data_IF_458492915502
#
_entry.id   IF_458492915502
#
_cell.length_a   1.000
_cell.length_b   1.000
_cell.length_c   1.000
_cell.angle_alpha   90.00
_cell.angle_beta   90.00
_cell.angle_gamma   90.00
#
_symmetry.space_group_name_H-M   'P 1'
#
loop_
_entity.id
_entity.type
_entity.pdbx_description
1 polymer ?
#
# COMPACT_ATOMS: atom_id res chain seq x y z
N UNK A 1 -9.78 -19.90 16.51
CA UNK A 1 -10.12 -20.94 15.77
C UNK A 1 -9.56 -21.06 14.26
N UNK A 2 -9.22 -22.41 13.99
CA UNK A 2 -8.85 -21.97 12.62
C UNK A 2 -9.31 -23.48 12.28
N UNK A 3 -9.66 -23.33 10.51
CA UNK A 3 -9.94 -24.58 10.00
C UNK A 3 -9.31 -24.28 8.97
N UNK A 4 -8.45 -25.43 7.99
CA UNK A 4 -7.88 -25.52 7.11
C UNK A 4 -8.10 -27.00 6.25
N UNK A 5 -7.92 -26.63 4.87
CA UNK A 5 -8.24 -27.58 3.95
C UNK A 5 -7.20 -27.92 2.74
N UNK A 6 -6.82 -28.67 2.99
CA UNK A 6 -5.45 -28.74 1.54
C UNK A 6 -4.97 -30.07 0.72
N UNK A 7 -4.64 -29.89 -0.52
CA UNK A 7 -4.85 -30.53 -1.66
C UNK A 7 -3.22 -30.65 -1.93
N UNK A 8 -2.38 -31.71 -2.30
CA UNK A 8 -1.06 -31.76 -3.07
C UNK A 8 -1.30 -32.89 -3.49
N UNK A 9 -0.86 -32.11 -4.88
CA UNK A 9 -1.16 -33.41 -6.03
C UNK A 9 0.74 -32.99 -7.11
N UNK A 10 1.00 -34.28 -7.04
CA UNK A 10 2.26 -34.49 -8.33
C UNK A 10 2.30 -35.01 -9.22
N UNK A 11 2.93 -34.51 -10.30
CA UNK A 11 2.31 -34.96 -12.01
C UNK A 11 3.61 -34.79 -12.57
N UNK A 12 3.65 -36.07 -13.74
CA UNK A 12 4.87 -36.21 -14.30
C UNK A 12 6.35 -36.93 -13.88
N UNK A 13 5.94 -37.68 -12.93
CA UNK A 13 7.19 -38.08 -11.92
C UNK A 13 7.87 -37.09 -11.04
N UNK A 14 6.78 -36.37 -10.70
CA UNK A 14 7.13 -35.36 -9.56
C UNK A 14 7.71 -33.96 -10.56
N UNK A 15 7.54 -33.95 -11.62
CA UNK A 15 7.78 -32.38 -12.37
C UNK A 15 6.91 -31.12 -12.49
N UNK A 16 5.91 -31.33 -12.33
CA UNK A 16 4.76 -30.34 -11.95
C UNK A 16 4.37 -31.11 -10.39
N UNK A 17 4.49 -29.98 -9.33
CA UNK A 17 3.89 -30.05 -7.88
C UNK A 17 2.93 -28.79 -7.88
N UNK A 18 1.58 -29.41 -7.59
CA UNK A 18 0.23 -28.27 -6.63
C UNK A 18 0.20 -28.31 -5.75
N UNK A 19 -0.08 -27.38 -5.23
CA UNK A 19 -0.06 -27.20 -3.60
C UNK A 19 -1.14 -26.19 -3.49
N UNK A 20 -2.79 -26.54 -2.93
CA UNK A 20 -3.75 -25.84 -2.92
C UNK A 20 -4.27 -25.92 -1.10
N UNK A 21 -4.37 -24.84 -0.48
CA UNK A 21 -5.04 -24.65 0.22
C UNK A 21 -6.08 -23.41 1.27
N UNK A 22 -7.08 -23.66 1.90
CA UNK A 22 -7.83 -23.08 1.72
C UNK A 22 -8.18 -22.77 3.26
N UNK A 23 -8.23 -22.25 3.66
CA UNK A 23 -7.99 -21.48 5.22
C UNK A 23 -8.79 -20.64 6.13
N UNK A 24 -9.43 -20.59 6.92
CA UNK A 24 -10.50 -20.00 7.89
C UNK A 24 -9.39 -19.46 8.96
N UNK A 25 -9.03 -18.40 9.50
CA UNK A 25 -8.75 -17.56 11.19
C UNK A 25 -9.11 -17.26 11.54
N UNK A 26 -9.94 -17.18 13.00
CA UNK A 26 -10.69 -16.74 13.45
C UNK A 26 -9.94 -16.20 14.71
N UNK A 27 -9.16 -15.06 15.03
CA UNK A 27 -8.80 -14.16 16.23
C UNK A 27 -9.70 -13.81 16.77
N UNK A 28 -9.70 -14.00 17.88
CA UNK A 28 -10.39 -13.03 19.34
C UNK A 28 -9.28 -12.71 20.34
N UNK A 29 -10.09 -11.44 20.45
CA UNK A 29 -9.23 -10.58 22.16
C UNK A 29 -8.37 -10.24 21.00
N UNK A 30 -8.30 -8.95 20.17
CA UNK A 30 -7.66 -8.53 19.09
C UNK A 30 -6.99 -7.25 19.99
N UNK A 31 -5.61 -7.29 20.29
CA UNK A 31 -4.93 -6.02 21.06
C UNK A 31 -4.86 -4.82 19.72
N UNK A 32 -5.19 -3.80 20.31
CA UNK A 32 -4.81 -2.40 20.04
C UNK A 32 -4.83 -1.42 20.52
N UNK A 33 -4.16 -0.40 20.26
CA UNK A 33 -4.30 1.02 20.73
C UNK A 33 -5.48 1.78 20.39
N UNK A 34 -6.29 2.01 21.70
CA UNK A 34 -7.53 2.43 21.43
C UNK A 34 -7.51 4.15 21.17
N UNK A 35 -8.00 5.04 20.43
CA UNK A 35 -7.41 6.54 20.35
C UNK A 35 -8.19 7.22 21.68
N UNK A 36 -7.21 7.79 22.84
CA UNK A 36 -8.13 8.61 24.10
C UNK A 36 -7.68 10.13 23.44
N UNK A 37 -8.91 10.46 24.33
CA UNK A 37 -8.98 12.14 23.51
C UNK A 37 -8.10 12.81 24.05
N UNK A 38 -7.59 13.51 23.56
CA UNK A 38 -6.02 14.38 23.94
C UNK A 38 -6.21 15.62 25.37
N UNK A 39 -7.76 15.47 25.68
CA UNK A 39 -7.74 16.70 26.28
C UNK A 39 -7.42 15.21 27.80
N UNK A 40 -7.74 13.93 27.79
CA UNK A 40 -7.36 13.43 29.06
C UNK A 40 -5.72 13.49 29.30
N UNK A 41 -4.86 13.94 28.59
CA UNK A 41 -3.39 14.11 28.62
C UNK A 41 -2.82 12.80 28.85
N UNK A 42 -3.63 11.45 28.72
CA UNK A 42 -3.34 10.14 29.11
C UNK A 42 -2.41 9.25 27.65
N UNK A 43 -1.23 8.41 27.20
CA UNK A 43 -1.23 7.59 26.25
C UNK A 43 -2.12 7.12 26.12
N UNK A 44 -2.76 6.43 24.77
CA UNK A 44 -3.31 5.24 24.17
C UNK A 44 -3.01 4.05 25.36
N UNK A 45 -3.98 3.45 25.72
CA UNK A 45 -4.11 2.30 26.28
C UNK A 45 -4.25 0.76 25.21
N UNK A 46 -3.06 -0.49 25.38
CA UNK A 46 -3.17 -1.36 24.62
C UNK A 46 -4.84 -2.07 25.22
N UNK A 47 -6.14 -2.39 24.63
CA UNK A 47 -7.21 -2.99 24.93
C UNK A 47 -7.45 -4.55 24.45
N UNK A 48 -8.28 -5.56 24.36
CA UNK A 48 -9.08 -6.21 23.52
C UNK A 48 -10.04 -5.47 22.66
N UNK A 49 -10.17 -5.16 21.39
CA UNK A 49 -10.69 -4.36 20.56
C UNK A 49 -11.70 -5.56 20.15
N UNK A 50 -11.82 -6.78 19.74
CA UNK A 50 -12.44 -7.43 19.21
C UNK A 50 -12.25 -8.59 18.44
N UNK A 51 -12.92 -9.13 17.52
CA UNK A 51 -12.95 -10.11 16.76
C UNK A 51 -12.80 -10.27 15.43
N UNK A 52 -11.45 -10.64 14.72
CA UNK A 52 -11.50 -10.67 13.46
C UNK A 52 -11.72 -11.95 12.25
N UNK A 53 -11.91 -12.18 11.17
CA UNK A 53 -12.01 -13.60 10.19
C UNK A 53 -11.35 -12.95 9.14
N UNK A 54 -10.17 -14.24 9.10
CA UNK A 54 -8.76 -14.21 8.03
C UNK A 54 -9.77 -16.00 7.09
N UNK A 55 -10.03 -15.39 5.56
CA UNK A 55 -10.69 -16.46 4.84
C UNK A 55 -9.49 -16.32 3.94
N UNK A 56 -9.17 -17.76 3.54
CA UNK A 56 -7.85 -17.16 2.52
C UNK A 56 -7.56 -18.33 1.13
N UNK A 57 -7.02 -18.52 -0.14
CA UNK A 57 -6.89 -19.66 -0.74
C UNK A 57 -5.56 -18.94 -1.25
N UNK A 58 -4.61 -19.93 -0.83
CA UNK A 58 -2.73 -20.36 -1.04
C UNK A 58 -3.19 -21.29 -2.14
N UNK A 59 -2.11 -20.40 -3.23
CA UNK A 59 -1.69 -21.91 -4.62
C UNK A 59 -0.49 -21.84 -4.36
N UNK A 60 -0.12 -22.65 -4.64
CA UNK A 60 1.35 -22.96 -5.02
C UNK A 60 1.82 -23.89 -6.67
N UNK A 61 2.66 -23.62 -7.79
CA UNK A 61 2.87 -24.39 -8.89
C UNK A 61 4.07 -24.69 -9.16
N UNK A 62 4.89 -25.51 -9.38
CA UNK A 62 6.49 -25.45 -9.42
C UNK A 62 6.64 -26.41 -10.49
N UNK A 63 7.26 -26.49 -11.54
CA UNK A 63 7.34 -27.15 -12.54
C UNK A 63 9.04 -27.10 -12.51
N UNK A 64 9.64 -28.19 -12.45
CA UNK A 64 11.30 -29.12 -12.77
C UNK A 64 11.57 -29.11 -14.06
N UNK A 65 12.06 -29.60 -14.59
CA UNK A 65 12.22 -30.13 -15.73
C UNK A 65 13.42 -29.69 -16.24
N UNK A 66 14.59 -31.13 -17.04
CA UNK A 66 15.87 -30.57 -18.37
C UNK A 66 15.57 -30.91 -19.62
N UNK A 67 16.35 -30.42 -20.34
CA UNK A 67 16.73 -30.44 -21.92
C UNK A 67 17.93 -30.10 -21.79
N UNK A 68 18.55 -31.45 -22.31
CA UNK A 68 20.06 -31.62 -22.42
C UNK A 68 20.85 -31.28 -20.63
N UNK A 69 21.51 -30.08 -21.59
CA UNK A 69 22.47 -30.03 -20.00
C UNK A 69 21.55 -28.74 -19.14
N UNK A 70 20.91 -27.95 -19.69
CA UNK A 70 19.71 -26.91 -19.26
C UNK A 70 18.35 -27.80 -18.28
N UNK A 71 19.02 -27.44 -16.89
CA UNK A 71 17.65 -27.80 -16.24
C UNK A 71 17.44 -26.65 -15.45
N UNK A 72 16.12 -26.73 -15.44
CA UNK A 72 15.23 -25.09 -14.93
C UNK A 72 14.10 -26.10 -14.16
N UNK A 73 13.87 -24.44 -12.88
CA UNK A 73 12.62 -24.81 -12.01
C UNK A 73 12.03 -23.55 -12.10
N UNK A 74 10.92 -23.39 -12.33
CA UNK A 74 9.68 -22.58 -11.92
C UNK A 74 8.85 -22.43 -11.03
N UNK A 75 8.82 -21.73 -10.25
CA UNK A 75 7.84 -21.28 -9.25
C UNK A 75 6.67 -20.82 -9.19
N UNK A 76 5.60 -20.63 -9.34
CA UNK A 76 4.45 -19.77 -8.76
C UNK A 76 4.03 -20.05 -7.57
N UNK A 77 3.55 -18.87 -6.91
CA UNK A 77 2.55 -19.04 -5.95
C UNK A 77 1.83 -17.71 -5.85
N UNK A 78 0.28 -17.64 -5.01
CA UNK A 78 -1.11 -16.79 -5.45
C UNK A 78 -1.34 -16.99 -4.52
N UNK A 79 -1.67 -15.80 -3.27
CA UNK A 79 -2.41 -15.34 -1.99
C UNK A 79 -3.34 -14.55 -2.46
N UNK A 80 -4.70 -14.88 -1.95
CA UNK A 80 -5.64 -14.15 -1.59
C UNK A 80 -6.61 -14.46 -0.28
N UNK A 81 -6.38 -13.09 1.00
CA UNK A 81 -6.87 -13.00 1.90
C UNK A 81 -8.32 -12.08 2.07
N UNK A 82 -9.17 -12.57 2.77
CA UNK A 82 -10.09 -11.39 3.16
C UNK A 82 -10.33 -11.49 4.44
N UNK A 83 -9.40 -10.14 4.57
CA UNK A 83 -10.27 -9.81 5.96
C UNK A 83 -11.21 -8.99 6.65
N UNK A 84 -11.75 -9.49 7.44
CA UNK A 84 -13.48 -8.97 7.85
C UNK A 84 -13.73 -9.04 9.29
N UNK A 85 -13.67 -7.83 9.86
CA UNK A 85 -14.25 -7.79 11.42
C UNK A 85 -14.87 -7.73 11.60
N UNK A 86 -15.41 -8.74 12.49
CA UNK A 86 -16.81 -9.77 12.83
C UNK A 86 -17.49 -9.33 14.23
N UNK A 87 -15.79 -8.49 15.15
CA UNK A 87 -16.95 -8.24 16.45
C UNK A 87 -15.97 -6.57 16.81
N UNK A 88 -16.36 -5.78 17.51
CA UNK A 88 -15.57 -4.80 18.25
C UNK A 88 -16.01 -4.95 19.99
N UNK A 89 -16.70 -6.14 20.21
CA UNK A 89 -16.85 -6.68 21.48
C UNK A 89 -17.84 -5.79 22.55
N UNK A 90 -19.11 -5.28 21.21
CA UNK A 90 -20.04 -4.13 21.92
C UNK A 90 -19.39 -2.44 21.74
N UNK A 91 -18.15 -2.21 21.16
CA UNK A 91 -17.71 -1.16 21.05
C UNK A 91 -18.29 -0.41 19.90
N UNK A 92 -18.15 1.23 19.59
CA UNK A 92 -17.88 1.82 18.68
C UNK A 92 -17.00 1.59 17.86
N UNK A 93 -17.22 1.91 16.54
CA UNK A 93 -16.34 2.11 15.69
C UNK A 93 -14.97 2.47 16.05
N UNK A 94 -13.55 2.08 15.30
CA UNK A 94 -12.07 3.08 16.22
C UNK A 94 -11.38 3.21 15.13
N UNK A 95 -11.13 5.07 15.24
CA UNK A 95 -10.68 5.51 14.11
C UNK A 95 -8.85 5.77 14.89
N UNK A 96 -8.09 5.63 13.37
CA UNK A 96 -6.84 5.78 13.56
C UNK A 96 -6.17 5.87 12.48
N UNK A 97 -4.93 5.53 12.22
CA UNK A 97 -4.17 6.20 11.22
C UNK A 97 -4.09 7.87 10.95
N UNK A 98 -3.85 8.48 12.37
CA UNK A 98 -3.29 9.65 12.11
C UNK A 98 -1.77 9.89 11.53
N UNK A 99 -2.04 10.92 10.24
CA UNK A 99 -0.77 11.42 9.85
C UNK A 99 -0.39 13.03 10.53
N UNK A 100 -1.37 13.53 10.52
CA UNK A 100 -0.61 15.07 10.98
C UNK A 100 -1.73 15.27 11.79
N UNK A 101 -1.34 15.70 13.01
CA UNK A 101 -2.72 16.23 14.02
C UNK A 101 -3.77 16.86 13.23
N UNK A 102 -3.71 18.52 12.73
CA UNK A 102 -4.24 18.64 12.26
C UNK A 102 -5.26 17.99 10.77
N UNK A 103 -5.09 16.96 10.65
CA UNK A 103 -5.39 16.21 9.56
C UNK A 103 -6.46 14.94 10.12
N UNK A 104 -6.57 14.63 11.40
CA UNK A 104 -7.37 14.03 12.27
C UNK A 104 -6.54 12.38 11.81
N UNK A 105 -7.69 11.72 12.42
CA UNK A 105 -7.48 9.83 11.90
C UNK A 105 -8.18 10.06 10.40
N UNK A 106 -7.22 9.13 9.53
CA UNK A 106 -7.73 8.33 8.36
C UNK A 106 -7.95 7.16 8.39
N UNK A 107 -8.05 6.39 8.86
CA UNK A 107 -8.58 5.12 8.61
C UNK A 107 -9.61 5.04 9.99
N UNK A 108 -10.75 3.76 9.52
CA UNK A 108 -11.69 3.31 10.28
C UNK A 108 -11.17 1.72 10.68
N UNK A 109 -11.94 1.24 11.40
CA UNK A 109 -11.94 -0.10 11.78
C UNK A 109 -13.68 -0.44 12.45
N UNK A 110 -14.12 -0.85 11.70
CA UNK A 110 -15.98 -0.99 11.58
C UNK A 110 -15.67 -2.60 11.81
N UNK A 111 -17.06 -3.37 12.56
CA UNK A 111 -17.65 -4.83 11.81
C UNK A 111 -18.18 -4.47 10.57
N UNK A 112 -17.77 -5.66 9.78
CA UNK A 112 -18.20 -5.74 8.66
C UNK A 112 -17.27 -5.40 7.18
N UNK A 113 -16.23 -4.81 7.37
CA UNK A 113 -14.96 -4.77 6.57
C UNK A 113 -13.82 -5.12 7.22
N UNK A 114 -13.13 -4.86 6.26
CA UNK A 114 -11.39 -4.69 6.86
C UNK A 114 -10.96 -3.97 7.69
N UNK A 115 -9.96 -4.78 8.61
CA UNK A 115 -9.33 -3.75 9.66
C UNK A 115 -8.78 -2.67 8.61
N UNK A 116 -9.07 -1.28 9.57
CA UNK A 116 -8.30 -0.44 9.20
C UNK A 116 -8.41 0.46 7.91
N UNK A 117 -10.07 0.39 7.68
CA UNK A 117 -9.90 0.82 5.90
C UNK A 117 -9.96 2.27 6.00
N UNK A 118 -9.50 2.88 5.13
CA UNK A 118 -9.63 4.27 4.76
C UNK A 118 -10.95 4.79 4.58
N UNK A 119 -10.78 6.27 5.25
CA UNK A 119 -12.17 6.77 5.57
C UNK A 119 -12.17 8.18 5.67
N UNK A 120 -12.79 8.88 4.15
CA UNK A 120 -12.30 10.38 4.49
C UNK A 120 -13.43 11.02 3.24
N UNK A 121 -13.52 11.96 2.94
CA UNK A 121 -14.18 12.61 1.89
C UNK A 121 -13.97 12.32 0.38
N UNK A 122 -14.94 11.70 -0.39
CA UNK A 122 -14.73 11.73 -1.75
C UNK A 122 -14.20 12.93 -2.66
N UNK A 123 -13.01 12.80 -3.14
CA UNK A 123 -12.74 13.99 -3.68
C UNK A 123 -13.64 14.24 -5.36
N UNK A 124 -13.86 14.61 -5.91
CA UNK A 124 -14.46 14.55 -7.58
C UNK A 124 -13.65 15.20 -8.15
N UNK A 125 -12.13 16.00 -8.27
CA UNK A 125 -10.84 16.85 -9.14
C UNK A 125 -11.59 18.06 -8.32
N UNK A 126 -11.22 18.93 -9.57
CA UNK A 126 -10.90 20.69 -8.75
C UNK A 126 -12.01 21.47 -9.98
N UNK A 127 -12.89 22.42 -9.01
CA UNK A 127 -13.72 23.13 -10.38
C UNK A 127 -12.78 23.99 -11.50
N UNK A 128 -13.25 23.74 -12.42
CA UNK A 128 -12.00 24.33 -13.31
C UNK A 128 -12.51 25.46 -14.07
N UNK A 129 -13.86 26.08 -13.43
CA UNK A 129 -13.83 27.39 -13.54
C UNK A 129 -15.47 27.74 -12.81
N UNK A 130 -15.87 29.13 -12.89
CA UNK A 130 -16.99 29.71 -11.69
C UNK A 130 -18.26 28.54 -12.06
N UNK A 131 -18.59 28.93 -13.67
CA UNK A 131 -19.75 27.64 -14.39
C UNK A 131 -20.37 26.59 -13.30
N UNK A 132 -19.24 25.64 -13.11
CA UNK A 132 -18.70 24.05 -12.44
C UNK A 132 -19.30 24.39 -10.75
N UNK A 133 -18.50 25.79 -10.44
CA UNK A 133 -19.41 26.35 -9.35
C UNK A 133 -21.08 26.48 -8.67
N UNK A 134 -21.00 27.41 -9.86
CA UNK A 134 -22.38 27.88 -10.10
C UNK A 134 -23.53 26.51 -10.37
N UNK A 135 -22.92 25.86 -10.94
CA UNK A 135 -23.75 24.40 -11.25
C UNK A 135 -23.77 23.70 -10.24
N UNK A 136 -22.67 23.65 -8.94
CA UNK A 136 -22.91 22.76 -8.28
C UNK A 136 -23.62 23.05 -6.83
N UNK A 137 -24.73 22.27 -6.93
CA UNK A 137 -26.08 22.76 -6.19
C UNK A 137 -26.46 21.57 -5.74
N UNK A 138 -27.17 20.94 -4.26
CA UNK A 138 -27.96 20.15 -3.87
C UNK A 138 -29.25 20.63 -4.31
N UNK A 139 -30.27 19.26 -4.66
CA UNK A 139 -31.56 19.00 -4.62
C UNK A 139 -32.53 20.25 -4.22
N UNK A 140 -32.14 21.02 -3.66
CA UNK A 140 -32.67 22.45 -3.19
C UNK A 140 -32.48 23.76 -3.62
N UNK A 141 -31.39 23.26 -4.27
CA UNK A 141 -30.84 24.84 -5.15
C UNK A 141 -29.91 25.52 -4.53
N UNK A 142 -29.51 25.17 -3.22
CA UNK A 142 -28.43 25.77 -2.62
C UNK A 142 -26.87 25.06 -2.98
N UNK A 143 -26.11 26.03 -3.14
CA UNK A 143 -24.71 25.75 -3.48
C UNK A 143 -24.43 25.36 -1.99
N UNK A 144 -23.11 23.88 -2.72
CA UNK A 144 -23.00 22.47 -1.55
C UNK A 144 -21.32 23.01 -1.06
N UNK A 145 -20.54 23.99 -2.16
CA UNK A 145 -19.28 24.43 -1.51
C UNK A 145 -19.67 25.90 -2.29
N UNK A 146 -20.48 27.21 -1.54
CA UNK A 146 -20.37 28.60 -1.93
C UNK A 146 -19.02 29.20 -1.96
N UNK A 147 -17.87 29.17 -0.92
CA UNK A 147 -17.11 29.99 -1.03
C UNK A 147 -15.95 29.20 -1.88
N UNK A 148 -15.97 27.96 -2.71
CA UNK A 148 -15.36 27.56 -3.39
C UNK A 148 -14.62 28.73 -4.64
N UNK A 149 -13.57 28.82 -5.18
CA UNK A 149 -13.17 29.51 -6.45
C UNK A 149 -12.71 28.61 -7.60
N UNK A 150 -12.42 28.71 -8.89
CA UNK A 150 -11.83 27.87 -9.34
C UNK A 150 -10.51 27.61 -8.96
N UNK A 151 -10.17 26.40 -9.18
CA UNK A 151 -9.02 25.35 -8.54
C UNK A 151 -8.95 25.00 -7.22
N UNK A 152 -10.38 25.32 -6.73
CA UNK A 152 -10.74 24.62 -5.15
C UNK A 152 -11.01 23.17 -5.57
N UNK A 153 -10.63 22.00 -4.64
CA UNK A 153 -11.29 20.81 -4.67
C UNK A 153 -12.70 20.65 -4.51
N UNK A 154 -13.84 19.78 -4.93
CA UNK A 154 -14.88 19.23 -5.25
C UNK A 154 -15.18 18.14 -4.27
N UNK A 155 -15.61 18.55 -3.77
CA UNK A 155 -15.91 17.25 -2.26
C UNK A 155 -17.64 16.72 -2.74
N UNK A 156 -17.73 15.47 -2.69
CA UNK A 156 -19.28 14.51 -2.88
C UNK A 156 -19.75 14.78 -1.27
N UNK A 157 -20.86 15.75 -1.98
CA UNK A 157 -22.26 15.39 -0.84
C UNK A 157 -23.00 14.02 -1.34
N UNK A 158 -22.74 13.04 0.17
CA UNK A 158 -23.18 12.49 0.50
C UNK A 158 -24.67 11.95 0.88
N UNK A 159 -24.87 12.92 1.49
CA UNK A 159 -26.26 12.88 2.47
C UNK A 159 -27.21 14.14 1.55
N UNK A 160 -26.63 14.73 0.76
CA UNK A 160 -27.64 15.92 0.36
C UNK A 160 -27.95 16.81 0.82
N UNK A 161 -27.40 17.37 1.80
CA UNK A 161 -28.20 17.97 2.81
C UNK A 161 -27.53 19.96 2.33
N UNK A 162 -26.39 19.89 0.83
CA UNK A 162 -25.64 21.18 0.92
C UNK A 162 -24.36 21.10 1.49
N UNK A 163 -23.91 20.76 2.25
CA UNK A 163 -22.81 20.88 3.29
C UNK A 163 -21.73 19.49 3.03
N UNK A 164 -20.35 19.80 3.52
CA UNK A 164 -19.69 18.67 3.22
C UNK A 164 -18.85 19.28 4.96
N UNK A 165 -19.10 17.64 5.02
CA UNK A 165 -18.88 17.69 6.80
C UNK A 165 -18.46 16.32 6.93
N UNK A 166 -18.08 15.75 8.24
CA UNK A 166 -17.77 14.56 8.17
C UNK A 166 -18.68 13.86 8.50
N UNK A 167 -20.21 13.87 8.16
CA UNK A 167 -21.02 13.09 7.47
C UNK A 167 -21.19 12.83 6.30
N UNK A 168 -20.37 12.98 5.48
CA UNK A 168 -19.86 13.30 4.02
C UNK A 168 -18.66 12.02 3.90
N UNK A 169 -18.19 11.33 4.72
CA UNK A 169 -16.84 10.63 4.87
C UNK A 169 -17.33 9.65 4.16
N UNK A 170 -16.60 9.09 3.69
CA UNK A 170 -17.35 7.27 3.00
C UNK A 170 -15.72 5.90 2.85
N UNK A 171 -16.23 5.22 2.50
CA UNK A 171 -15.07 4.06 2.19
C UNK A 171 -14.24 4.98 1.17
N UNK A 172 -12.53 4.96 1.23
CA UNK A 172 -12.34 5.49 0.22
C UNK A 172 -11.77 4.20 0.04
N UNK A 173 -11.37 3.32 0.12
CA UNK A 173 -10.44 1.91 0.06
C UNK A 173 -9.66 1.36 1.53
N UNK A 174 -8.16 0.57 1.02
CA UNK A 174 -7.88 -0.34 1.99
C UNK A 174 -6.19 -0.59 1.66
N UNK A 175 -5.30 -0.61 2.73
CA UNK A 175 -3.98 -1.04 2.48
C UNK A 175 -4.13 -2.78 2.34
N UNK A 176 -5.14 -3.49 2.62
CA UNK A 176 -5.50 -4.91 2.22
C UNK A 176 -5.59 -5.22 0.95
N UNK A 177 -4.83 -6.04 0.34
CA UNK A 177 -4.25 -5.84 -1.16
C UNK A 177 -5.47 -7.45 -1.20
N UNK A 178 -6.06 -7.34 -2.86
CA UNK A 178 -6.98 -8.41 -3.08
C UNK A 178 -6.44 -9.47 -3.45
N UNK A 179 -5.14 -9.27 -3.52
CA UNK A 179 -4.17 -10.84 -3.48
C UNK A 179 -2.65 -10.73 -3.70
N UNK A 180 -1.87 -11.33 -3.11
CA UNK A 180 -0.18 -11.63 -3.56
C UNK A 180 0.08 -12.39 -4.25
N UNK A 181 1.23 -12.40 -5.31
CA UNK A 181 1.69 -13.41 -5.93
C UNK A 181 3.09 -12.94 -6.47
N UNK A 182 3.63 -14.19 -6.87
CA UNK A 182 5.07 -14.94 -6.51
C UNK A 182 5.86 -15.31 -7.18
N UNK A 183 6.76 -15.36 -8.39
CA UNK A 183 7.57 -16.49 -9.48
C UNK A 183 8.96 -16.19 -8.70
N UNK A 184 9.43 -17.19 -8.48
CA UNK A 184 10.80 -18.11 -8.68
C UNK A 184 11.27 -18.55 -10.17
N UNK A 185 12.19 -18.39 -10.65
CA UNK A 185 13.03 -18.72 -11.89
C UNK A 185 14.29 -19.20 -11.23
N UNK A 186 14.85 -20.60 -11.70
CA UNK A 186 15.50 -21.08 -11.36
C UNK A 186 16.24 -21.62 -12.46
N UNK A 187 17.67 -21.23 -13.28
CA UNK A 187 17.94 -21.83 -14.09
C UNK A 187 19.62 -22.46 -14.27
N UNK A 188 19.97 -23.82 -14.35
CA UNK A 188 21.39 -23.98 -14.24
C UNK A 188 21.73 -24.74 -15.68
N UNK A 189 22.83 -24.42 -16.26
CA UNK A 189 23.23 -24.88 -17.65
C UNK A 189 25.14 -24.65 -17.79
N UNK A 190 25.55 -25.77 -17.74
CA UNK A 190 26.85 -26.22 -18.01
C UNK A 190 28.08 -25.42 -16.65
N UNK A 191 27.51 -25.35 -15.57
CA UNK A 191 27.85 -24.58 -14.61
C UNK A 191 27.87 -22.93 -14.69
N UNK A 192 26.96 -22.57 -15.42
CA UNK A 192 26.50 -21.47 -14.95
C UNK A 192 24.93 -21.30 -14.25
N UNK A 193 24.44 -20.92 -13.12
CA UNK A 193 23.50 -20.52 -12.62
C UNK A 193 23.16 -19.26 -12.73
N UNK A 194 21.79 -19.60 -12.76
CA UNK A 194 20.82 -17.85 -12.84
C UNK A 194 19.64 -18.07 -11.76
N UNK A 195 19.13 -17.24 -10.98
CA UNK A 195 18.45 -17.26 -10.10
C UNK A 195 17.47 -15.99 -10.09
N UNK A 196 16.30 -15.68 -10.07
CA UNK A 196 15.31 -14.34 -9.72
C UNK A 196 14.32 -14.95 -9.17
N UNK A 197 13.98 -13.92 -7.97
CA UNK A 197 12.39 -13.73 -7.35
C UNK A 197 11.63 -12.67 -7.55
N UNK A 198 10.51 -12.81 -7.85
CA UNK A 198 9.38 -11.94 -8.43
C UNK A 198 8.34 -11.88 -7.09
N UNK A 199 8.01 -10.89 -6.42
CA UNK A 199 6.77 -10.63 -5.64
C UNK A 199 6.43 -9.66 -6.40
N UNK A 200 4.68 -9.78 -5.96
CA UNK A 200 3.71 -8.77 -6.39
C UNK A 200 2.68 -8.09 -5.41
N UNK A 201 2.25 -7.55 -5.62
CA UNK A 201 0.80 -7.39 -4.81
C UNK A 201 -0.34 -6.66 -5.23
N UNK A 202 -1.38 -6.71 -5.59
CA UNK A 202 -2.25 -6.23 -6.41
C UNK A 202 -3.59 -5.77 -5.86
N UNK A 203 -4.32 -4.76 -6.33
CA UNK A 203 -5.57 -3.88 -5.19
C UNK A 203 -5.11 -3.59 -4.00
N UNK A 204 -3.55 -3.12 -3.70
CA UNK A 204 -3.56 -2.56 -2.19
C UNK A 204 -3.71 -0.84 -2.79
N UNK A 205 -3.88 -0.15 -1.69
CA UNK A 205 -4.14 1.50 -1.50
C UNK A 205 -3.14 2.06 -0.85
N UNK A 206 -2.43 2.59 -0.65
CA UNK A 206 -1.98 3.31 -0.03
C UNK A 206 -2.64 4.89 0.48
N UNK A 207 -2.36 5.55 1.84
CA UNK A 207 -2.83 7.32 1.82
C UNK A 207 -1.04 7.34 2.22
N UNK A 208 -1.19 8.39 1.31
CA UNK A 208 0.45 9.04 0.26
C UNK A 208 0.36 10.12 1.65
N UNK A 209 0.92 10.08 3.19
CA UNK A 209 1.13 11.09 4.12
C UNK A 209 2.16 12.28 3.90
N UNK A 210 2.56 12.27 2.95
CA UNK A 210 3.67 12.83 2.72
C UNK A 210 3.67 13.79 1.95
N UNK A 211 2.32 13.55 1.04
CA UNK A 211 1.57 14.31 0.57
C UNK A 211 0.75 15.92 0.75
N UNK A 212 0.54 15.28 2.05
CA UNK A 212 0.24 16.30 2.92
C UNK A 212 0.84 17.63 3.34
N UNK A 213 2.08 17.06 3.51
CA UNK A 213 2.71 18.76 3.90
C UNK A 213 3.30 18.76 2.24
N UNK A 214 3.47 17.88 1.40
CA UNK A 214 4.19 18.25 -0.21
C UNK A 214 3.67 18.61 -1.32
N UNK A 215 2.22 18.58 -1.21
CA UNK A 215 0.87 19.27 -2.01
C UNK A 215 -0.16 19.95 -1.50
N UNK A 216 0.13 20.28 -0.43
CA UNK A 216 -0.42 21.71 0.07
C UNK A 216 -0.78 22.48 -0.70
N UNK A 217 -2.01 23.39 -0.55
CA UNK A 217 -2.94 24.57 -1.19
C UNK A 217 -2.29 25.96 -0.88
N UNK A 218 -2.47 25.71 1.08
CA UNK A 218 -1.77 26.40 1.53
C UNK A 218 -0.28 26.68 2.15
N UNK A 219 0.83 27.33 1.95
CA UNK A 219 1.55 27.46 3.04
C UNK A 219 1.09 28.10 4.30
N UNK A 220 1.36 28.13 5.26
CA UNK A 220 1.26 28.06 6.82
C UNK A 220 1.99 29.82 6.65
N UNK A 221 1.57 30.87 6.44
CA UNK A 221 1.91 32.28 6.62
C UNK A 221 3.24 31.90 7.60
N UNK A 222 4.84 32.28 6.66
CA UNK A 222 5.82 31.77 7.40
C UNK A 222 6.53 31.29 7.73
N UNK A 223 5.93 29.97 6.93
CA UNK A 223 6.82 28.64 6.30
C UNK A 223 6.77 28.99 4.99
N UNK A 224 8.46 28.43 4.40
CA UNK A 224 8.93 28.45 2.93
C UNK A 224 9.13 26.66 3.26
N UNK A 225 8.38 25.67 2.63
CA UNK A 225 8.23 24.36 2.27
C UNK A 225 8.69 24.05 1.38
N UNK A 226 9.32 22.96 0.64
CA UNK A 226 9.22 22.68 -0.68
C UNK A 226 8.37 21.49 -1.25
N UNK A 227 8.01 21.17 -2.10
CA UNK A 227 6.62 20.94 -2.50
C UNK A 227 7.34 20.17 -3.70
N UNK A 228 6.30 18.74 -3.82
CA UNK A 228 6.35 18.27 -5.58
C UNK A 228 6.33 18.93 -6.46
N UNK A 229 7.59 18.22 -7.65
CA UNK A 229 7.71 19.52 -8.79
C UNK A 229 6.19 19.73 -9.91
N UNK A 230 5.69 18.23 -9.16
CA UNK A 230 4.52 17.88 -10.21
C UNK A 230 3.48 19.20 -9.67
N UNK A 231 3.71 19.93 -8.81
CA UNK A 231 2.74 21.07 -8.24
C UNK A 231 2.84 22.32 -8.91
N UNK A 232 3.59 22.25 -10.20
CA UNK A 232 3.77 22.89 -11.26
C UNK A 232 2.80 23.19 -12.45
N UNK A 233 1.67 21.83 -12.83
CA UNK A 233 1.05 21.50 -13.33
C UNK A 233 -0.10 21.66 -12.65
N UNK A 234 -0.35 22.52 -11.25
CA UNK A 234 -1.71 22.83 -10.75
C UNK A 234 -2.43 23.82 -11.64
N UNK A 235 -3.88 23.52 -10.90
CA UNK A 235 -4.94 24.94 -11.64
C UNK A 235 -4.33 26.13 -11.16
N UNK A 236 -4.48 26.80 -12.47
CA UNK A 236 -4.11 28.07 -12.63
C UNK A 236 -4.80 29.24 -13.30
N UNK A 237 -5.06 30.27 -13.42
CA UNK A 237 -5.82 30.49 -14.58
C UNK A 237 -5.48 30.57 -16.18
N UNK A 238 -3.82 30.44 -16.21
CA UNK A 238 -3.20 29.97 -17.11
C UNK A 238 -3.16 28.81 -17.22
N UNK A 239 -3.25 27.90 -16.34
CA UNK A 239 -3.74 26.61 -16.75
C UNK A 239 -4.94 26.01 -16.14
N UNK A 240 -5.84 26.48 -16.78
CA UNK A 240 -7.04 25.95 -16.66
C UNK A 240 -7.28 24.68 -16.36
N UNK A 241 -6.78 23.69 -17.17
CA UNK A 241 -6.62 22.48 -17.71
C UNK A 241 -5.96 21.37 -16.13
N UNK A 242 -5.47 22.32 -15.09
CA UNK A 242 -4.38 21.64 -14.05
C UNK A 242 -5.39 21.09 -13.12
N UNK A 243 -5.53 19.56 -13.05
CA UNK A 243 -6.29 18.94 -12.08
C UNK A 243 -5.66 18.74 -10.50
N UNK A 244 -4.77 19.49 -10.13
CA UNK A 244 -4.22 19.61 -8.89
C UNK A 244 -4.82 20.77 -8.38
N UNK A 245 -4.89 21.02 -6.96
CA UNK A 245 -6.08 22.07 -6.54
C UNK A 245 -4.37 23.64 -6.54
N UNK A 246 -5.72 24.79 -6.84
CA UNK A 246 -4.87 26.27 -6.77
C UNK A 246 -4.43 26.06 -5.79
N UNK A 247 -2.70 27.08 -5.47
CA UNK A 247 -1.99 27.63 -4.19
C UNK A 247 -2.56 28.79 -4.08
N UNK A 248 -2.98 29.05 -2.62
CA UNK A 248 -3.48 30.09 -2.04
C UNK A 248 -3.02 30.44 -0.54
N UNK A 249 -2.74 31.43 -0.14
CA UNK A 249 -2.33 32.07 0.97
C UNK A 249 -3.25 32.31 2.06
N UNK A 250 -4.95 31.93 1.75
CA UNK A 250 -5.81 32.00 2.55
C UNK A 250 -7.45 30.81 1.98
N UNK A 251 -7.86 29.99 2.12
CA UNK A 251 -8.66 29.01 1.77
C UNK A 251 -9.61 29.51 2.13
N UNK A 252 -10.90 30.29 1.45
CA UNK A 252 -11.83 30.52 1.84
C UNK A 252 -13.39 29.43 1.97
N UNK A 253 -12.93 28.42 1.55
CA UNK A 253 -13.99 27.52 0.89
C UNK A 253 -14.70 27.28 2.43
N UNK A 254 -16.13 27.85 2.07
CA UNK A 254 -16.71 26.85 3.86
C UNK A 254 -16.03 26.74 4.54
N UNK A 255 -15.22 27.63 5.76
CA UNK A 255 -14.44 27.80 6.62
C UNK A 255 -13.34 27.70 6.49
N UNK A 256 -12.57 27.47 5.15
CA UNK A 256 -11.22 27.00 5.64
C UNK A 256 -10.64 25.97 5.54
N UNK A 257 -9.51 25.76 5.01
CA UNK A 257 -8.90 24.56 4.28
C UNK A 257 -9.18 23.39 4.11
N UNK A 258 -10.45 23.51 3.02
CA UNK A 258 -10.88 22.08 2.21
C UNK A 258 -9.89 21.60 1.14
N UNK A 259 -8.81 22.35 0.78
CA UNK A 259 -8.04 21.56 -0.50
C UNK A 259 -7.36 20.81 0.15
N UNK A 260 -7.24 21.21 1.76
CA UNK A 260 -6.04 20.32 2.27
C UNK A 260 -6.68 19.32 3.21
N UNK A 261 -8.15 18.88 3.60
CA UNK A 261 -8.97 18.12 3.98
C UNK A 261 -8.53 16.61 3.42
N UNK A 262 -8.49 15.71 4.75
CA UNK A 262 -8.19 14.22 4.15
C UNK A 262 -8.87 13.83 3.27
N UNK A 263 -9.03 13.22 2.08
CA UNK A 263 -10.31 12.54 1.13
C UNK A 263 -9.48 11.62 0.17
N UNK A 264 -9.83 10.89 -0.85
CA UNK A 264 -9.37 10.08 -1.70
C UNK A 264 -8.54 10.61 -2.57
N UNK A 265 -8.12 12.05 -2.93
CA UNK A 265 -6.89 12.29 -3.37
C UNK A 265 -5.69 11.63 -3.38
N UNK A 266 -5.82 11.65 -1.43
CA UNK A 266 -4.21 11.10 -0.64
C UNK A 266 -4.40 9.77 -0.97
N UNK A 267 -5.17 9.01 -1.63
CA UNK A 267 -5.21 7.62 -1.64
C UNK A 267 -4.69 7.17 -2.70
N UNK A 268 -4.00 6.50 -3.04
CA UNK A 268 -3.26 5.80 -4.32
C UNK A 268 -3.18 4.47 -4.54
N UNK A 269 -3.37 4.03 -5.67
CA UNK A 269 -3.17 2.44 -6.05
C UNK A 269 -1.25 2.40 -5.67
N UNK A 270 -1.45 1.18 -4.98
CA UNK A 270 -0.02 0.76 -3.94
C UNK A 270 0.21 -0.45 -4.37
N UNK A 271 -0.45 -0.78 -6.09
CA UNK A 271 -0.17 -2.25 -6.49
C UNK A 271 1.25 -2.07 -7.22
N UNK A 272 1.70 -3.41 -6.74
CA UNK A 272 3.46 -3.01 -7.27
C UNK A 272 3.76 -4.50 -7.59
N UNK A 273 4.78 -4.85 -8.44
CA UNK A 273 5.70 -5.93 -8.95
C UNK A 273 7.05 -5.48 -8.57
N UNK A 274 8.01 -6.82 -8.12
CA UNK A 274 9.31 -6.13 -7.44
C UNK A 274 9.62 -7.21 -8.09
N UNK A 275 11.04 -7.73 -8.55
CA UNK A 275 12.65 -8.56 -8.49
C UNK A 275 12.89 -8.12 -6.94
N UNK A 276 12.95 -9.01 -5.93
CA UNK A 276 13.58 -9.17 -4.72
C UNK A 276 14.68 -9.22 -4.54
N UNK A 277 15.41 -10.36 -5.65
CA UNK A 277 16.49 -10.85 -5.82
C UNK A 277 16.56 -11.37 -7.13
N UNK A 278 18.17 -11.28 -7.56
CA UNK A 278 18.44 -11.51 -9.28
C UNK A 278 20.02 -11.79 -8.63
N UNK A 279 20.45 -13.30 -9.28
CA UNK A 279 21.79 -13.69 -8.98
C UNK A 279 22.03 -14.39 -10.52
N UNK A 280 23.53 -14.00 -10.94
CA UNK A 280 24.16 -14.82 -11.52
C UNK A 280 24.97 -15.68 -10.79
N UNK A 281 25.43 -16.81 -11.24
CA UNK A 281 26.80 -18.07 -10.82
C UNK A 281 27.30 -18.46 -11.92
N UNK A 282 28.81 -18.91 -11.38
CA UNK A 282 29.51 -20.32 -12.22
C UNK A 282 30.02 -20.83 -10.84
N UNK A 283 30.01 -22.33 -11.08
CA UNK A 283 30.26 -23.31 -10.48
C UNK A 283 31.49 -23.32 -11.29
N UNK A 284 33.03 -23.42 -10.65
CA UNK A 284 34.33 -23.93 -11.60
C UNK A 284 34.09 -25.83 -11.66
N UNK A 285 34.87 -25.83 -12.74
CA UNK A 285 34.80 -27.41 -12.94
C UNK A 285 35.92 -28.21 -12.17
N UNK A 286 35.34 -29.28 -11.68
CA UNK A 286 36.17 -30.22 -10.72
C UNK A 286 37.48 -30.67 -11.36
N UNK A 287 37.75 -30.22 -12.58
CA UNK A 287 38.98 -30.65 -12.85
C UNK A 287 39.79 -29.54 -12.94
N UNK A 288 39.68 -27.82 -12.26
CA UNK A 288 40.60 -27.26 -12.33
C UNK A 288 40.86 -27.20 -10.64
N UNK A 289 39.80 -27.93 -9.89
CA UNK A 289 40.20 -27.54 -8.88
C UNK A 289 40.57 -28.92 -7.92
N UNK A 290 40.48 -29.73 -8.77
CA UNK A 290 41.21 -30.92 -8.07
C UNK A 290 43.06 -31.09 -7.46
N UNK A 291 43.25 -29.81 -8.99
CA UNK A 291 44.82 -29.85 -8.55
C UNK A 291 45.13 -29.38 -7.06
N UNK A 292 44.12 -28.35 -6.53
CA UNK A 292 44.64 -27.30 -5.27
C UNK A 292 43.26 -28.09 -4.09
N UNK A 293 43.12 -29.08 -3.99
CA UNK A 293 42.84 -29.76 -3.19
C UNK A 293 41.40 -29.39 -2.51
N UNK A 294 40.12 -28.76 -3.71
CA UNK A 294 38.76 -28.05 -3.37
C UNK A 294 38.00 -28.75 -3.99
N UNK A 295 37.37 -29.72 -2.88
CA UNK A 295 35.76 -29.98 -3.12
C UNK A 295 35.05 -29.52 -4.07
N UNK A 296 35.22 -27.93 -3.76
CA UNK A 296 33.76 -27.35 -4.78
C UNK A 296 33.82 -25.38 -4.50
N UNK A 297 33.54 -25.02 -5.61
CA UNK A 297 34.08 -23.29 -5.77
C UNK A 297 33.07 -22.87 -6.67
N UNK A 298 32.53 -21.69 -5.93
CA UNK A 298 31.53 -20.67 -7.30
C UNK A 298 31.79 -19.55 -6.91
N UNK A 299 31.72 -18.71 -7.91
CA UNK A 299 31.76 -17.13 -7.72
C UNK A 299 30.77 -16.65 -8.11
N UNK A 300 30.13 -15.65 -7.83
CA UNK A 300 28.39 -15.32 -8.28
C UNK A 300 28.28 -13.63 -7.78
N UNK A 301 27.81 -13.12 -8.58
CA UNK A 301 26.97 -12.00 -8.71
C UNK A 301 25.72 -11.52 -8.10
N UNK A 302 24.97 -10.81 -7.54
CA UNK A 302 23.86 -10.45 -6.99
C UNK A 302 23.37 -9.08 -6.66
N UNK A 303 22.47 -8.84 -6.87
CA UNK A 303 21.70 -7.96 -6.67
C UNK A 303 19.76 -8.40 -5.72
N UNK A 304 19.96 -7.10 -4.47
CA UNK A 304 18.60 -7.43 -3.52
C UNK A 304 17.73 -6.09 -4.49
N UNK A 305 16.72 -6.26 -4.21
CA UNK A 305 15.93 -4.86 -4.46
C UNK A 305 15.79 -4.20 -6.42
N UNK A 306 16.13 -5.55 -6.99
CA UNK A 306 16.73 -4.96 -8.57
C UNK A 306 15.34 -3.86 -9.42
N UNK A 307 14.06 -3.93 -8.91
CA UNK A 307 13.16 -3.06 -9.47
C UNK A 307 11.95 -3.10 -9.08
N UNK A 308 10.80 -2.09 -8.84
CA UNK A 308 9.86 -2.20 -8.43
C UNK A 308 9.10 -1.24 -9.43
N UNK A 309 7.85 -1.95 -10.17
CA UNK A 309 6.85 -1.20 -10.88
C UNK A 309 5.77 -1.10 -10.00
N UNK A 310 5.45 0.30 -9.93
CA UNK A 310 4.29 0.63 -9.43
C UNK A 310 3.82 2.04 -10.23
N UNK A 311 2.38 2.01 -9.71
CA UNK A 311 1.78 3.51 -9.49
C UNK A 311 1.77 4.46 -9.27
N UNK A 312 2.32 3.93 -7.29
CA UNK A 312 2.52 4.74 -6.24
C UNK A 312 3.37 5.77 -6.70
N UNK A 313 2.82 7.25 -5.89
CA UNK A 313 4.00 8.35 -6.02
C UNK A 313 4.95 8.22 -4.80
N UNK A 314 4.70 8.02 -3.83
CA UNK A 314 5.49 7.78 -2.92
C UNK A 314 6.75 6.80 -3.28
N UNK A 315 7.74 6.71 -2.05
CA UNK A 315 8.81 6.29 -2.33
C UNK A 315 9.02 5.06 -2.29
N UNK A 316 8.29 3.81 -1.47
CA UNK A 316 7.90 2.53 -2.00
C UNK A 316 6.37 2.62 -1.05
N UNK A 317 5.99 1.54 -2.46
CA UNK A 317 4.40 0.92 -2.33
C UNK A 317 4.02 0.08 -0.89
N UNK A 318 5.16 -0.59 -0.33
CA UNK A 318 4.96 -1.59 0.44
C UNK A 318 4.85 -1.29 2.08
N UNK A 319 3.93 -0.35 2.26
CA UNK A 319 3.60 0.58 3.37
C UNK A 319 3.28 -0.22 4.51
N UNK A 320 4.26 -0.36 5.68
CA UNK A 320 3.85 -1.03 6.82
C UNK A 320 3.02 -0.26 8.10
N UNK A 321 3.24 -0.56 9.50
CA UNK A 321 2.85 -0.02 10.66
C UNK A 321 4.21 1.34 10.90
N UNK A 322 4.55 1.70 10.43
CA UNK A 322 5.74 2.23 11.13
C UNK A 322 5.60 3.00 11.95
N UNK A 323 4.69 4.05 11.69
CA UNK A 323 4.52 5.57 12.78
C UNK A 323 3.81 5.36 13.61
N UNK A 324 4.25 6.12 14.72
CA UNK A 324 3.57 6.71 15.78
C UNK A 324 2.63 5.36 16.61
N UNK A 325 3.27 4.72 17.34
CA UNK A 325 3.06 3.71 18.16
C UNK A 325 2.87 2.05 17.60
N UNK A 326 3.21 1.57 16.65
CA UNK A 326 2.96 0.68 16.25
C UNK A 326 2.05 0.21 16.36
N UNK A 327 1.06 1.02 15.41
CA UNK A 327 -0.73 0.48 15.61
C UNK A 327 -0.81 -0.42 14.38
N UNK A 328 -1.71 -1.35 14.66
CA UNK A 328 -2.62 -2.07 13.58
C UNK A 328 -3.40 -1.47 12.81
N UNK A 329 -3.97 -0.17 13.33
CA UNK A 329 -4.78 0.35 13.16
C UNK A 329 -4.87 1.49 12.07
N UNK A 330 -3.08 1.51 11.52
CA UNK A 330 -2.58 2.38 11.10
C UNK A 330 -2.07 2.08 9.57
N UNK A 331 -2.21 1.01 9.53
CA UNK A 331 -2.13 -0.08 8.24
C UNK A 331 -1.79 0.58 7.04
N UNK A 332 -1.10 0.72 6.00
CA UNK A 332 -1.37 0.95 4.71
C UNK A 332 -1.34 2.75 4.64
N UNK A 333 -1.40 3.30 5.20
CA UNK A 333 -0.84 4.74 5.90
C UNK A 333 1.00 4.88 5.96
N UNK A 334 1.17 5.83 4.71
CA UNK A 334 2.43 6.15 4.59
C UNK A 334 2.83 7.29 4.91
N UNK A 335 3.95 7.53 6.12
CA UNK A 335 4.10 8.79 6.95
C UNK A 335 5.78 9.27 6.25
N UNK A 336 5.81 8.67 5.31
CA UNK A 336 7.21 9.23 4.05
C UNK A 336 7.99 8.33 4.52
N UNK A 337 7.98 6.91 4.51
CA UNK A 337 9.10 5.70 4.81
C UNK A 337 9.72 6.15 3.57
N UNK A 338 11.60 5.27 4.16
CA UNK A 338 12.43 5.58 3.26
C UNK A 338 12.19 4.38 2.31
N UNK A 339 12.48 4.15 1.27
CA UNK A 339 12.35 2.90 0.19
C UNK A 339 14.02 1.96 0.45
N UNK A 340 13.47 0.62 0.39
CA UNK A 340 14.32 -0.37 0.39
C UNK A 340 15.38 -0.19 -0.88
N UNK A 341 17.38 -0.13 -0.24
CA UNK A 341 18.35 0.05 -1.01
C UNK A 341 18.24 -0.90 -1.78
N UNK A 342 18.53 -0.41 -3.24
CA UNK A 342 19.30 -1.22 -4.38
C UNK A 342 20.91 -2.13 -3.50
N UNK A 343 21.07 -3.11 -3.65
CA UNK A 343 22.13 -3.53 -2.78
C UNK A 343 23.04 -4.62 -4.11
N UNK A 344 24.48 -3.93 -4.84
CA UNK A 344 25.27 -5.08 -5.53
C UNK A 344 25.69 -5.97 -4.35
N UNK A 345 26.17 -7.46 -4.48
CA UNK A 345 27.14 -8.37 -4.12
C UNK A 345 27.76 -8.89 -4.84
N UNK A 346 29.05 -9.22 -4.80
CA UNK A 346 30.08 -9.58 -5.54
C UNK A 346 30.78 -10.92 -4.43
N UNK A 347 30.61 -12.22 -4.37
CA UNK A 347 30.59 -13.42 -3.97
C UNK A 347 31.62 -14.19 -4.05
N UNK A 348 31.90 -14.96 -3.40
CA UNK A 348 32.61 -16.31 -3.30
C UNK A 348 32.66 -17.50 -2.61
N UNK A 349 31.97 -18.57 -2.99
CA UNK A 349 31.53 -19.88 -2.14
C UNK A 349 32.53 -20.98 -2.40
N UNK A 350 33.29 -21.51 -1.37
CA UNK A 350 34.50 -22.58 -1.21
C UNK A 350 34.40 -23.56 -0.21
N UNK A 351 33.78 -25.02 -0.84
CA UNK A 351 33.72 -26.10 0.29
C UNK A 351 35.69 -26.87 0.16
N UNK A 352 35.64 -27.35 1.07
CA UNK A 352 37.20 -27.86 1.18
C UNK A 352 36.66 -29.20 1.44
#
# INVERSE_FOLDING_TARGET
MTTDVGVDAEFFNSKLTFTADYFERRTRDMIALLPVPDYVGQAPASANVGSLRNRGLELALNYRNAIGKLQYNVGLNFTKINNVVTSLGGGNAISAGNVLPQIGNTTLTDVGREIAFYYGLQAQGVFHNQGEIDAYKNAAGALIQPGAKPGDVKYQDTNGDGQITASDNTYLGSGTPSFSYGASLNLNYGGFDFRMLLYGVQGAEAINGAAFNLSKSADFVGVWSNFYASRMDRWTPSNPGGDQPRVTSNDTNNGGGYNDKFSSRYVENASYLRARNMEIGYTLPQALLGKIQVKGARVFASVDNVFTITKYTGFDPEISTVANYNNPLSYGVDYGNYPQARTYRLGFNVQF
#
